data_IF_159054701148
#
_entry.id   IF_159054701148
#
_cell.length_a   1.000
_cell.length_b   1.000
_cell.length_c   1.000
_cell.angle_alpha   90.00
_cell.angle_beta   90.00
_cell.angle_gamma   90.00
#
_symmetry.space_group_name_H-M   'P 1'
#
loop_
_entity.id
_entity.type
_entity.pdbx_description
1 polymer ?
#
# COMPACT_ATOMS: atom_id res chain seq x y z
N UNK A 1 -3.84 18.41 -16.31
CA UNK A 1 -4.40 18.26 -15.62
C UNK A 1 -4.20 17.06 -15.83
N UNK A 2 -3.97 16.50 -16.22
CA UNK A 2 -4.46 15.44 -16.08
C UNK A 2 -4.11 14.28 -14.58
N UNK A 3 -4.18 13.81 -14.73
CA UNK A 3 -3.81 12.87 -13.72
C UNK A 3 -4.07 11.32 -14.21
N UNK A 4 -3.39 10.91 -14.53
CA UNK A 4 -3.13 9.50 -14.60
C UNK A 4 -3.13 8.47 -13.56
N UNK A 5 -4.28 8.04 -13.66
CA UNK A 5 -4.40 7.09 -12.64
C UNK A 5 -4.19 5.59 -12.77
N UNK A 6 -3.14 5.34 -12.07
CA UNK A 6 -2.33 3.91 -12.59
C UNK A 6 -3.05 2.96 -11.14
N UNK A 7 -3.90 2.36 -12.01
CA UNK A 7 -4.34 1.06 -11.34
C UNK A 7 -3.17 0.02 -11.03
N UNK A 8 -2.85 -0.04 -10.66
CA UNK A 8 -1.63 -1.00 -10.78
C UNK A 8 -1.59 -2.12 -10.03
N UNK A 9 -2.15 -2.95 -10.04
CA UNK A 9 -2.55 -3.86 -9.17
C UNK A 9 -1.51 -4.56 -9.27
N UNK A 10 -1.03 -4.60 -9.26
CA UNK A 10 0.18 -4.79 -9.00
C UNK A 10 1.01 -5.89 -8.88
N UNK A 11 0.81 -6.39 -8.45
CA UNK A 11 1.12 -6.88 -8.42
C UNK A 11 2.75 -7.21 -8.16
N UNK A 12 2.77 -7.43 -8.27
CA UNK A 12 3.39 -7.79 -8.79
C UNK A 12 4.96 -8.17 -8.32
N UNK A 13 5.25 -8.51 -8.22
CA UNK A 13 5.70 -8.44 -8.30
C UNK A 13 6.81 -8.98 -7.56
N UNK A 14 6.95 -9.34 -7.06
CA UNK A 14 7.14 -9.21 -6.68
C UNK A 14 8.60 -9.89 -5.99
N UNK A 15 8.86 -10.21 -6.45
CA UNK A 15 9.99 -10.38 -6.16
C UNK A 15 10.64 -10.22 -4.62
N UNK A 16 10.50 -10.69 -4.18
CA UNK A 16 10.63 -11.11 -3.24
C UNK A 16 11.71 -10.79 -2.64
N UNK A 17 11.45 -10.07 -1.87
CA UNK A 17 13.08 -10.44 -1.44
C UNK A 17 12.82 -10.99 -0.17
N UNK A 18 13.80 -11.33 -0.31
CA UNK A 18 13.59 -12.55 0.81
C UNK A 18 13.90 -11.72 1.94
N UNK A 19 14.08 -12.41 2.68
CA UNK A 19 13.80 -11.83 4.20
C UNK A 19 13.48 -11.32 4.60
N UNK A 20 12.27 -10.41 4.78
CA UNK A 20 11.69 -9.32 4.47
C UNK A 20 11.25 -9.89 5.60
N UNK A 21 10.59 -9.63 6.62
CA UNK A 21 10.20 -10.18 6.82
C UNK A 21 9.41 -11.07 7.42
N UNK A 22 9.62 -11.78 7.47
CA UNK A 22 8.59 -12.86 7.91
C UNK A 22 7.30 -12.47 8.00
N UNK A 23 6.71 -12.36 9.03
CA UNK A 23 5.98 -12.31 8.83
C UNK A 23 5.07 -11.58 8.20
N UNK A 24 5.20 -11.43 7.29
CA UNK A 24 4.80 -10.79 6.11
C UNK A 24 4.07 -11.92 5.27
N UNK A 25 3.04 -11.41 5.04
CA UNK A 25 2.41 -12.57 4.09
C UNK A 25 3.49 -12.40 2.78
N UNK A 26 2.86 -13.74 1.99
CA UNK A 26 3.19 -14.45 0.70
C UNK A 26 2.26 -13.04 -0.29
N UNK A 27 3.21 -13.06 -1.08
CA UNK A 27 2.32 -11.41 -2.23
C UNK A 27 0.94 -11.89 -2.48
N UNK A 28 0.83 -13.25 -2.78
CA UNK A 28 -0.19 -13.75 -3.41
C UNK A 28 -1.79 -13.53 -2.37
N UNK A 29 -1.12 -13.84 -1.05
CA UNK A 29 -2.18 -13.72 0.16
C UNK A 29 -2.48 -11.78 0.11
N UNK A 30 -1.42 -11.28 -0.07
CA UNK A 30 -1.84 -9.76 0.36
C UNK A 30 -2.76 -9.26 -1.09
N UNK A 31 -2.64 -9.60 -2.12
CA UNK A 31 -3.56 -9.46 -2.85
C UNK A 31 -4.90 -10.23 -3.33
N UNK A 32 -5.32 -11.00 -2.20
CA UNK A 32 -6.74 -11.38 -1.92
C UNK A 32 -7.01 -11.17 -1.02
N UNK A 33 -5.85 -10.51 0.12
CA UNK A 33 -6.74 -9.29 0.84
C UNK A 33 -6.58 -7.95 0.78
N UNK A 34 -6.05 -7.12 -0.18
CA UNK A 34 -5.92 -6.11 -0.19
C UNK A 34 -6.00 -5.44 -1.90
N UNK A 35 -6.96 -4.53 -2.35
CA UNK A 35 -6.43 -4.32 -3.61
C UNK A 35 -5.84 -2.26 -3.70
N UNK A 36 -5.40 -2.33 -4.34
CA UNK A 36 -4.50 -0.59 -4.16
C UNK A 36 -5.26 -0.14 -5.16
N UNK A 37 -5.58 1.16 -5.15
CA UNK A 37 -5.62 1.73 -6.33
C UNK A 37 -5.23 3.59 -6.09
N UNK A 38 -4.13 3.91 -6.56
CA UNK A 38 -4.04 5.17 -6.39
C UNK A 38 -3.66 5.70 -7.60
N UNK A 39 -3.23 7.24 -7.56
CA UNK A 39 -2.54 7.85 -8.49
C UNK A 39 -1.58 8.59 -8.43
N UNK A 40 -0.60 9.38 -9.26
CA UNK A 40 0.28 10.32 -8.54
C UNK A 40 0.03 11.98 -9.04
N UNK A 41 0.33 12.87 -8.13
CA UNK A 41 -0.42 13.56 -8.16
C UNK A 41 0.35 14.86 -8.65
N UNK A 42 0.62 15.74 -9.20
CA UNK A 42 1.55 16.94 -9.44
C UNK A 42 1.07 18.37 -8.17
N UNK A 43 1.48 18.78 -7.51
CA UNK A 43 0.71 20.20 -6.43
C UNK A 43 2.10 20.98 -6.52
N UNK A 44 1.92 21.97 -5.84
CA UNK A 44 3.03 22.96 -5.58
C UNK A 44 3.87 22.50 -4.74
N UNK A 45 3.77 21.16 -4.20
CA UNK A 45 4.83 20.84 -3.33
C UNK A 45 5.73 19.88 -4.21
N UNK A 46 4.96 19.34 -5.22
CA UNK A 46 5.93 18.60 -6.06
C UNK A 46 4.84 17.22 -5.63
N UNK A 47 5.54 16.34 -6.55
CA UNK A 47 4.47 15.02 -6.57
C UNK A 47 4.04 14.65 -5.34
N UNK A 48 2.73 13.59 -5.12
CA UNK A 48 1.90 13.05 -4.47
C UNK A 48 1.86 11.73 -5.03
N UNK A 49 1.42 10.45 -3.70
CA UNK A 49 0.80 10.03 -4.33
C UNK A 49 -0.27 9.52 -3.50
N UNK A 50 -2.06 9.32 -3.99
CA UNK A 50 -3.20 9.57 -3.04
C UNK A 50 -3.39 8.28 -3.73
N UNK A 51 -4.36 7.53 -2.95
CA UNK A 51 -5.64 6.47 -3.28
C UNK A 51 -6.30 5.85 -2.15
N UNK A 52 -6.17 4.51 -2.72
CA UNK A 52 -6.98 3.69 -1.17
C UNK A 52 -7.00 2.61 -1.12
N UNK A 53 -6.92 1.71 -0.22
CA UNK A 53 -7.11 0.60 0.10
C UNK A 53 -7.43 -0.15 0.06
N UNK A 54 -8.48 -1.22 -0.54
CA UNK A 54 -9.84 -1.80 -0.56
C UNK A 54 -9.51 -2.95 0.42
N UNK A 55 -10.29 -3.55 1.31
CA UNK A 55 -9.80 -4.47 2.07
C UNK A 55 -11.27 -5.93 1.75
N UNK A 56 -10.82 -6.50 0.83
CA UNK A 56 -11.61 -7.86 0.48
C UNK A 56 -11.41 -9.14 1.44
N UNK A 57 -11.04 -8.81 2.94
CA UNK A 57 -10.83 -10.33 3.66
C UNK A 57 -11.84 -9.98 4.54
N UNK A 58 -11.97 -10.78 5.59
CA UNK A 58 -13.51 -10.85 6.07
C UNK A 58 -12.95 -10.10 7.66
N UNK A 59 -12.22 -9.42 8.12
CA UNK A 59 -11.67 -9.12 8.75
C UNK A 59 -11.21 -7.47 8.95
N UNK A 60 -11.23 -6.26 10.23
CA UNK A 60 -10.25 -5.86 9.92
C UNK A 60 -9.06 -5.42 9.82
N UNK A 61 -8.43 -4.92 9.17
CA UNK A 61 -6.99 -4.86 9.04
C UNK A 61 -6.65 -3.51 10.00
N UNK A 62 -5.60 -2.83 10.58
CA UNK A 62 -5.38 -2.25 11.26
C UNK A 62 -3.51 -1.76 11.09
N UNK A 63 -3.28 -1.04 11.34
CA UNK A 63 -1.95 -0.23 11.19
C UNK A 63 -1.37 -0.52 10.11
N UNK A 64 -1.86 0.04 9.04
CA UNK A 64 -1.28 -0.66 7.71
C UNK A 64 -0.25 0.35 7.50
N UNK A 65 0.89 0.13 6.91
CA UNK A 65 1.71 0.72 5.95
C UNK A 65 2.37 -0.01 4.44
N UNK A 66 2.49 1.16 4.15
CA UNK A 66 2.43 0.94 2.44
C UNK A 66 4.10 1.57 2.13
N UNK A 67 4.44 0.79 1.16
CA UNK A 67 6.25 0.89 0.77
C UNK A 67 5.66 1.68 -0.39
N UNK A 68 6.09 2.45 -1.02
CA UNK A 68 6.11 2.98 -2.09
C UNK A 68 7.35 3.30 -2.55
N UNK A 69 8.11 2.74 -3.93
CA UNK A 69 9.25 2.30 -4.62
C UNK A 69 9.26 3.72 -5.78
N UNK A 70 10.49 4.29 -5.33
CA UNK A 70 10.55 4.70 -6.51
C UNK A 70 11.29 3.86 -7.78
N UNK A 71 10.83 3.90 -8.85
CA UNK A 71 11.56 3.38 -10.11
C UNK A 71 12.02 4.64 -11.14
N UNK A 72 12.79 3.74 -11.56
CA UNK A 72 14.24 5.00 -12.82
C UNK A 72 13.39 4.43 -13.79
N UNK A 73 13.89 4.68 -14.68
CA UNK A 73 13.27 4.54 -16.11
C UNK A 73 13.63 3.58 -16.74
N UNK A 74 14.51 2.39 -16.30
CA UNK A 74 14.81 1.52 -16.37
C UNK A 74 13.95 0.59 -15.87
N UNK A 75 12.98 0.78 -14.67
CA UNK A 75 12.37 0.28 -13.94
C UNK A 75 13.02 -0.19 -12.48
N UNK A 76 14.24 0.10 -12.38
CA UNK A 76 14.91 -0.43 -10.88
C UNK A 76 14.39 0.49 -9.72
N UNK A 77 14.52 0.06 -8.38
CA UNK A 77 14.35 0.80 -7.39
C UNK A 77 15.10 1.69 -7.16
N UNK A 78 14.97 3.33 -7.04
CA UNK A 78 15.85 4.20 -7.05
C UNK A 78 15.80 4.18 -5.70
N UNK A 79 14.70 4.36 -5.04
CA UNK A 79 14.79 4.17 -3.40
C UNK A 79 13.12 3.83 -2.62
N UNK A 80 13.02 3.93 -1.51
CA UNK A 80 11.52 3.56 -0.91
C UNK A 80 11.11 4.81 0.11
N UNK A 81 10.22 4.91 0.28
CA UNK A 81 9.75 5.08 1.61
C UNK A 81 8.45 4.56 1.81
N UNK A 82 7.66 5.09 2.87
CA UNK A 82 6.77 4.29 3.48
C UNK A 82 5.41 5.14 3.86
N UNK A 83 4.23 5.23 4.14
CA UNK A 83 3.67 5.89 4.71
C UNK A 83 2.07 4.72 5.60
N UNK A 84 1.70 5.95 6.47
CA UNK A 84 0.48 4.84 7.08
C UNK A 84 -0.35 5.06 6.20
N UNK A 85 -1.08 4.06 6.35
CA UNK A 85 -2.61 3.98 5.55
C UNK A 85 -3.64 4.41 7.29
N UNK A 86 -4.46 5.81 6.61
CA UNK A 86 -5.11 7.08 7.76
C UNK A 86 -6.25 5.75 8.49
N UNK A 87 -5.95 5.36 9.60
CA UNK A 87 -7.36 4.70 10.50
C UNK A 87 -7.48 2.94 10.22
N UNK A 88 -8.36 2.74 10.60
CA UNK A 88 -8.21 1.51 9.80
C UNK A 88 -8.93 0.56 8.72
N UNK A 89 -8.45 -0.12 8.30
CA UNK A 89 -8.86 -0.43 6.85
C UNK A 89 -10.14 -1.47 7.43
N UNK A 90 -11.41 -1.46 7.43
CA UNK A 90 -12.30 -2.24 7.85
C UNK A 90 -12.87 -3.25 6.99
N UNK A 91 -13.20 -4.32 7.18
CA UNK A 91 -13.66 -5.47 5.95
C UNK A 91 -14.71 -4.81 4.96
N UNK A 92 -14.53 -5.30 4.10
CA UNK A 92 -15.50 -4.65 2.95
C UNK A 92 -15.46 -3.34 2.90
N UNK A 93 -14.46 -2.54 2.65
CA UNK A 93 -14.44 -1.27 3.42
C UNK A 93 -13.18 -0.29 2.37
N UNK A 94 -13.02 0.66 2.51
CA UNK A 94 -11.51 1.25 1.92
C UNK A 94 -11.08 2.54 2.62
N UNK A 95 -9.43 2.55 2.80
CA UNK A 95 -9.22 3.63 3.91
C UNK A 95 -8.23 4.31 2.69
N UNK A 96 -8.13 5.75 2.84
CA UNK A 96 -7.14 6.48 2.33
C UNK A 96 -5.62 6.66 2.56
N UNK A 97 -4.94 6.85 1.55
CA UNK A 97 -3.37 7.73 1.99
C UNK A 97 -3.29 8.07 1.23
N UNK A 98 -2.42 8.73 1.66
CA UNK A 98 -1.57 10.54 0.54
C UNK A 98 -0.34 10.51 1.20
N UNK A 99 1.12 10.66 0.34
CA UNK A 99 2.18 10.78 0.69
C UNK A 99 2.86 11.74 -0.53
N UNK A 100 3.84 12.80 -0.35
CA UNK A 100 4.47 13.09 -0.82
C UNK A 100 5.71 12.39 -1.14
N UNK A 101 6.14 12.41 -2.12
CA UNK A 101 7.55 11.65 -2.60
C UNK A 101 8.47 11.97 -3.39
N UNK A 102 9.44 12.10 -3.64
CA UNK A 102 10.39 12.56 -4.64
C UNK A 102 9.71 12.24 -5.72
N UNK A 103 10.33 12.97 -7.42
CA UNK A 103 10.15 12.81 -8.65
C UNK A 103 10.75 11.80 -8.75
N UNK A 104 9.92 10.55 -9.73
CA UNK A 104 10.73 9.79 -10.54
C UNK A 104 9.89 9.07 -11.71
N UNK A 105 10.44 8.38 -12.49
CA UNK A 105 10.19 7.94 -13.73
C UNK A 105 8.40 7.39 -13.27
N UNK A 106 8.71 6.23 -12.11
CA UNK A 106 7.53 5.51 -12.10
C UNK A 106 7.30 5.14 -10.24
N UNK A 107 6.80 4.75 -10.32
CA UNK A 107 6.29 4.55 -8.66
C UNK A 107 5.35 2.98 -8.44
N UNK A 108 5.96 2.57 -7.55
CA UNK A 108 4.81 0.85 -6.78
C UNK A 108 4.60 1.30 -5.56
N UNK A 109 3.34 0.81 -5.01
CA UNK A 109 3.07 0.87 -4.16
C UNK A 109 2.06 -0.41 -3.62
N UNK A 110 2.73 -0.99 -2.38
CA UNK A 110 2.22 -2.01 -2.03
C UNK A 110 2.37 -2.29 -0.54
N UNK A 111 1.78 -2.67 -0.15
CA UNK A 111 1.25 -3.45 1.32
C UNK A 111 2.43 -3.59 2.01
N UNK A 112 3.31 -2.84 3.27
CA UNK A 112 3.94 -3.33 3.64
C UNK A 112 4.19 -4.43 5.07
N UNK A 113 3.42 -3.36 5.99
CA UNK A 113 2.78 -4.62 7.23
C UNK A 113 1.59 -4.06 7.53
N UNK A 114 0.91 -4.78 7.93
CA UNK A 114 -0.63 -4.46 9.21
C UNK A 114 -0.69 -5.35 10.05
N UNK A 115 -1.94 -5.03 10.69
CA UNK A 115 -1.82 -5.96 11.33
C UNK A 115 -3.69 -6.65 11.71
N UNK A 116 -4.09 -7.47 11.97
CA UNK A 116 -5.77 -7.57 12.09
C UNK A 116 -6.00 -7.29 13.45
N UNK A 117 -7.18 -6.85 13.61
CA UNK A 117 -7.75 -6.26 14.71
C UNK A 117 -8.81 -7.46 15.00
N UNK A 118 -8.21 -7.58 16.24
CA UNK A 118 -8.47 -8.67 17.41
C UNK A 118 -9.97 -8.09 17.63
N UNK A 119 -10.91 -8.80 17.37
CA UNK A 119 -12.17 -8.39 17.73
C UNK A 119 -12.41 -8.94 18.61
N UNK A 120 -12.44 -8.77 18.85
CA UNK A 120 -13.02 -9.35 20.10
C UNK A 120 -12.84 -10.25 20.63
N UNK A 121 -12.69 -10.60 20.80
CA UNK A 121 -12.27 -11.35 20.83
C UNK A 121 -11.67 -11.26 21.92
N UNK A 122 -12.07 -11.22 21.65
CA UNK A 122 -11.14 -11.03 22.31
C UNK A 122 -11.53 -10.30 22.85
N UNK A 123 -11.12 -10.52 22.47
CA UNK A 123 -11.74 -10.13 23.60
C UNK A 123 -11.00 -9.31 23.62
N UNK A 124 -11.30 -9.84 24.02
CA UNK A 124 -10.76 -9.25 24.03
C UNK A 124 -10.21 -8.83 24.34
N UNK A 125 -10.02 -8.58 24.45
CA UNK A 125 -9.44 -7.91 24.17
C UNK A 125 -9.77 -7.70 23.74
N UNK A 126 -9.68 -7.73 23.57
CA UNK A 126 -9.86 -6.90 23.18
C UNK A 126 -9.46 -6.40 23.21
#
# INVERSE_FOLDING_TARGET
MRRRIAVFTVAALLTAAPGVSAQLYAPQSLESYFRLEWEVTHGKKGPAIEGYVYNQAMWTAERMRLQIDRLDASGKVAGSSTVWVLGQVRMDSRAFFSASVPEAASYRVQVLSFDWKSDGGGGGGG
#
